data_IF_494255847088
#
_entry.id   IF_494255847088
#
_cell.length_a   1.000
_cell.length_b   1.000
_cell.length_c   1.000
_cell.angle_alpha   90.00
_cell.angle_beta   90.00
_cell.angle_gamma   90.00
#
_symmetry.space_group_name_H-M   'P 1'
#
loop_
_entity.id
_entity.type
_entity.pdbx_description
1 polymer ?
#
# COMPACT_ATOMS: atom_id res chain seq x y z
N UNK A 1 11.17 10.80 6.91
CA UNK A 1 10.37 9.77 6.60
C UNK A 1 8.86 10.38 6.92
N UNK A 2 8.33 10.46 5.34
CA UNK A 2 6.80 10.22 4.98
C UNK A 2 5.61 9.53 5.62
N UNK A 3 4.52 9.25 6.21
CA UNK A 3 3.34 8.67 5.87
C UNK A 3 2.20 8.95 5.31
N UNK A 4 1.85 7.61 4.80
CA UNK A 4 0.26 7.77 4.11
C UNK A 4 -0.66 6.54 4.97
N UNK A 5 -1.84 7.28 5.50
CA UNK A 5 -2.27 7.00 6.24
C UNK A 5 -3.44 6.66 5.19
N UNK A 6 -4.29 5.55 5.60
CA UNK A 6 -5.21 5.11 4.65
C UNK A 6 -6.32 4.24 6.01
N UNK A 7 -7.55 4.90 6.33
CA UNK A 7 -8.23 4.73 7.50
C UNK A 7 -9.43 4.02 6.65
N UNK A 8 -10.65 3.07 8.10
CA UNK A 8 -11.59 2.26 7.86
C UNK A 8 -13.00 3.15 6.95
N UNK A 9 -12.82 4.37 6.99
CA UNK A 9 -13.90 5.27 6.85
C UNK A 9 -13.54 5.38 5.05
N UNK A 10 -12.48 4.77 4.58
CA UNK A 10 -11.94 4.56 3.03
C UNK A 10 -11.55 6.04 2.67
N UNK A 11 -11.35 7.31 3.65
CA UNK A 11 -10.01 8.42 3.36
C UNK A 11 -8.91 8.08 3.79
N UNK A 12 -8.16 9.01 3.29
CA UNK A 12 -6.80 8.73 2.98
C UNK A 12 -5.38 10.01 3.75
N UNK A 13 -4.59 9.95 4.27
CA UNK A 13 -4.08 11.35 4.85
C UNK A 13 -2.41 11.02 4.46
N UNK A 14 -1.53 12.51 3.90
CA UNK A 14 -0.24 12.26 3.91
C UNK A 14 0.28 13.24 4.99
N UNK A 15 1.22 12.38 5.83
CA UNK A 15 2.05 13.69 6.80
C UNK A 15 3.24 13.32 6.60
N UNK A 16 4.03 14.96 6.56
CA UNK A 16 5.08 14.97 5.37
C UNK A 16 5.39 14.96 4.14
N UNK A 17 6.40 15.06 3.75
CA UNK A 17 6.56 15.19 1.91
C UNK A 17 7.46 13.80 1.95
N UNK A 18 6.85 13.19 0.80
CA UNK A 18 7.64 11.84 0.24
C UNK A 18 8.81 12.25 -0.73
N UNK A 19 9.71 11.61 -0.31
CA UNK A 19 10.96 12.40 -1.00
C UNK A 19 11.51 10.96 -1.57
N UNK A 20 12.28 11.52 -2.88
CA UNK A 20 12.87 10.54 -3.66
C UNK A 20 14.28 9.74 -3.01
N UNK A 21 14.90 8.69 -3.10
CA UNK A 21 15.94 8.30 -1.85
C UNK A 21 15.27 8.34 -0.38
N UNK A 22 14.14 8.28 -0.19
CA UNK A 22 13.95 8.05 1.38
C UNK A 22 12.59 6.82 1.50
N UNK A 23 12.65 6.55 2.24
CA UNK A 23 11.51 5.58 3.09
C UNK A 23 10.19 6.40 3.21
N UNK A 24 9.69 5.45 2.96
CA UNK A 24 8.18 5.98 2.78
C UNK A 24 7.14 4.78 4.02
N UNK A 25 6.65 5.44 4.44
CA UNK A 25 5.74 4.72 5.77
C UNK A 25 4.12 4.07 5.69
N UNK A 26 3.35 3.73 5.13
CA UNK A 26 2.24 3.22 4.85
C UNK A 26 1.64 2.93 5.97
N UNK A 27 0.63 2.86 6.68
CA UNK A 27 -0.54 2.84 7.79
C UNK A 27 -1.75 2.20 6.62
N UNK A 28 -1.75 1.19 7.13
CA UNK A 28 -3.59 0.71 6.42
C UNK A 28 -4.15 0.30 7.42
N UNK A 29 -5.68 0.82 7.52
CA UNK A 29 -6.50 -0.07 7.97
C UNK A 29 -6.95 -1.33 7.44
N UNK A 30 -6.97 -2.06 7.70
CA UNK A 30 -7.04 -3.60 7.13
C UNK A 30 -8.46 -3.92 6.67
N UNK A 31 -9.30 -3.36 7.57
CA UNK A 31 -10.85 -3.38 7.84
C UNK A 31 -11.66 -2.72 6.16
N UNK A 32 -10.82 -2.02 5.71
CA UNK A 32 -11.04 -1.67 4.05
C UNK A 32 -11.42 -2.38 3.08
N UNK A 33 -10.56 -4.01 3.14
CA UNK A 33 -10.27 -5.19 2.64
C UNK A 33 -10.58 -6.34 3.74
N UNK A 34 -12.03 -6.16 3.85
CA UNK A 34 -12.57 -7.58 5.11
C UNK A 34 -13.24 -8.30 3.95
N UNK A 35 -13.17 -8.52 2.58
CA UNK A 35 -13.53 -9.92 2.09
C UNK A 35 -11.97 -10.70 1.58
N UNK A 36 -12.40 -12.02 1.62
CA UNK A 36 -11.16 -12.94 1.48
C UNK A 36 -10.11 -13.01 2.43
N UNK A 37 -10.92 -13.72 3.24
CA UNK A 37 -9.86 -13.97 5.15
C UNK A 37 -10.05 -14.82 5.55
N UNK A 38 -9.99 -15.86 4.82
CA UNK A 38 -10.21 -17.44 5.08
C UNK A 38 -9.42 -17.51 6.35
N UNK A 39 -9.62 -18.81 6.73
CA UNK A 39 -8.98 -19.41 8.27
C UNK A 39 -8.47 -20.75 7.53
N UNK A 40 -7.64 -21.04 8.14
CA UNK A 40 -7.29 -22.87 8.00
C UNK A 40 -6.30 -23.27 9.65
N UNK A 41 -7.21 -23.99 9.80
CA UNK A 41 -6.17 -24.80 11.42
C UNK A 41 -6.70 -23.62 12.60
N UNK A 42 -8.08 -23.15 12.24
CA UNK A 42 -8.07 -22.34 13.04
C UNK A 42 -7.04 -20.51 13.13
N UNK A 43 -6.35 -20.62 12.17
CA UNK A 43 -5.03 -19.54 12.07
C UNK A 43 -5.64 -18.37 11.08
N UNK A 44 -5.16 -17.54 10.92
CA UNK A 44 -5.19 -16.60 9.93
C UNK A 44 -4.56 -17.27 8.65
N UNK A 45 -5.68 -17.01 7.38
CA UNK A 45 -4.63 -17.80 5.97
C UNK A 45 -5.12 -17.05 5.08
N UNK A 46 -4.78 -15.36 5.25
CA UNK A 46 -5.21 -14.41 4.29
C UNK A 46 -4.01 -13.52 4.59
N UNK A 47 -3.52 -12.62 3.78
CA UNK A 47 -2.50 -11.71 3.01
C UNK A 47 -3.22 -10.63 2.37
N UNK A 48 -2.40 -9.59 2.85
CA UNK A 48 -2.59 -8.11 2.24
C UNK A 48 -1.83 -7.27 1.86
N UNK A 49 -1.07 -7.29 0.98
CA UNK A 49 -0.17 -6.97 0.00
C UNK A 49 -0.81 -5.43 -0.62
N UNK A 50 0.39 -4.31 -0.14
CA UNK A 50 0.76 -2.61 -0.45
C UNK A 50 1.59 -2.66 -1.77
N UNK A 51 0.84 -2.53 -3.03
CA UNK A 51 1.99 -2.76 -3.92
C UNK A 51 2.29 -1.18 -4.48
N UNK A 52 2.91 -0.97 -4.91
CA UNK A 52 3.29 0.59 -5.36
C UNK A 52 3.99 0.63 -6.73
N UNK A 53 3.28 1.67 -7.33
CA UNK A 53 4.46 1.67 -8.87
C UNK A 53 5.09 3.23 -8.64
N UNK A 54 6.53 3.00 -8.97
CA UNK A 54 7.00 4.48 -8.85
C UNK A 54 7.16 5.08 -10.47
N UNK A 55 6.91 6.35 -10.64
CA UNK A 55 7.23 7.12 -12.12
C UNK A 55 8.56 7.98 -11.89
N UNK A 56 9.24 8.10 -13.20
CA UNK A 56 8.65 7.07 -14.41
C UNK A 56 9.54 6.26 -14.63
N UNK A 57 10.09 5.33 -13.42
CA UNK A 57 10.95 4.48 -14.03
C UNK A 57 9.62 3.28 -14.36
N UNK A 58 8.46 2.92 -13.94
CA UNK A 58 7.65 1.71 -13.60
C UNK A 58 7.85 1.02 -12.85
N UNK A 59 8.81 0.96 -11.76
CA UNK A 59 9.47 0.01 -11.04
C UNK A 59 8.13 -0.27 -10.35
N UNK A 60 7.77 -1.40 -9.29
CA UNK A 60 7.24 -1.73 -8.54
C UNK A 60 7.57 -2.21 -7.46
N UNK A 61 6.68 -2.12 -6.66
CA UNK A 61 7.36 -2.84 -4.98
C UNK A 61 6.22 -3.57 -4.33
N UNK A 62 6.32 -4.83 -3.79
CA UNK A 62 5.24 -4.75 -2.76
C UNK A 62 5.11 -5.34 -1.31
N UNK A 63 5.01 -4.76 -0.82
CA UNK A 63 5.34 -5.05 1.35
C UNK A 63 3.80 -5.47 1.40
N UNK A 64 3.92 -6.86 2.42
CA UNK A 64 3.17 -7.10 3.64
C UNK A 64 2.82 -5.90 4.16
N UNK A 65 1.23 -5.68 4.39
CA UNK A 65 0.87 -4.62 5.05
C UNK A 65 -0.69 -5.55 6.01
N UNK A 66 -0.65 -6.90 5.98
CA UNK A 66 -1.71 -7.52 6.81
C UNK A 66 -1.60 -7.21 8.36
N UNK A 67 -0.42 -6.40 8.98
CA UNK A 67 -0.43 -6.43 10.22
C UNK A 67 -0.71 -4.72 10.65
N UNK A 68 -1.24 -3.91 9.54
CA UNK A 68 -1.94 -2.69 9.29
C UNK A 68 -0.87 -1.64 9.31
N UNK A 69 0.58 -2.11 8.96
CA UNK A 69 1.68 -0.70 8.20
C UNK A 69 3.18 -1.82 7.69
N UNK A 70 3.23 -1.09 6.81
CA UNK A 70 4.61 -1.65 6.35
C UNK A 70 5.49 -0.47 5.64
N UNK A 71 6.60 -0.51 5.31
CA UNK A 71 7.61 0.45 4.66
C UNK A 71 8.08 0.02 3.23
N UNK A 72 8.24 0.72 2.46
CA UNK A 72 8.80 1.19 1.12
C UNK A 72 9.63 1.96 0.75
N UNK A 73 10.69 1.56 0.34
CA UNK A 73 11.92 2.46 -0.17
C UNK A 73 11.64 3.26 -1.68
N UNK A 74 11.48 4.43 -1.72
CA UNK A 74 11.28 5.38 -2.11
C UNK A 74 12.22 5.50 -3.42
N UNK A 75 12.32 4.72 -4.56
CA UNK A 75 13.19 4.73 -5.47
C UNK A 75 14.20 6.50 -5.97
N UNK A 76 15.09 6.73 -6.33
CA UNK A 76 16.19 8.00 -6.75
C UNK A 76 15.44 8.12 -7.73
N UNK A 77 15.10 9.05 -8.10
CA UNK A 77 14.51 10.03 -9.09
C UNK A 77 12.76 9.52 -9.45
N UNK A 78 12.31 9.42 -8.45
CA UNK A 78 10.75 9.28 -8.37
C UNK A 78 10.16 10.53 -8.36
N UNK A 79 8.96 10.81 -9.05
CA UNK A 79 8.31 11.96 -9.37
C UNK A 79 6.90 12.09 -8.74
N UNK A 80 6.56 10.60 -8.83
CA UNK A 80 5.03 10.56 -8.82
C UNK A 80 5.47 8.67 -7.97
N UNK A 81 4.05 8.26 -7.21
CA UNK A 81 3.73 6.84 -7.06
C UNK A 81 2.30 6.95 -6.91
N UNK A 82 2.02 5.17 -7.04
CA UNK A 82 0.73 5.03 -7.45
C UNK A 82 0.46 3.84 -6.30
N UNK A 83 0.00 3.69 -5.50
CA UNK A 83 -0.66 2.88 -4.51
C UNK A 83 -1.45 2.07 -4.66
N UNK A 84 -1.95 0.75 -4.70
CA UNK A 84 -2.94 -0.03 -4.61
C UNK A 84 -2.90 -1.38 -3.61
N UNK A 85 -4.06 -2.17 -2.86
CA UNK A 85 -3.92 -3.05 -1.98
C UNK A 85 -4.73 -3.85 -2.91
N UNK A 86 -3.87 -5.36 -2.53
CA UNK A 86 -4.54 -6.67 -2.67
C UNK A 86 -3.96 -7.88 -1.55
N UNK A 87 -5.65 -7.81 -1.57
CA UNK A 87 -5.98 -9.06 -0.25
C UNK A 87 -6.49 -10.92 -1.14
N UNK A 88 -5.69 -11.68 -0.49
CA UNK A 88 -5.63 -13.04 -1.07
C UNK A 88 -5.87 -13.97 0.19
N UNK A 89 -6.28 -14.63 -0.28
CA UNK A 89 -6.58 -16.23 1.21
C UNK A 89 -6.09 -17.24 0.28
N UNK A 90 -6.30 -18.33 0.92
CA UNK A 90 -5.86 -19.83 0.70
C UNK A 90 -6.41 -20.31 -0.15
N UNK A 91 -7.97 -20.13 -0.02
CA UNK A 91 -8.78 -20.47 -0.79
C UNK A 91 -8.59 -20.37 -2.01
N UNK A 92 -7.68 -19.58 -2.46
CA UNK A 92 -7.74 -18.35 -4.10
C UNK A 92 -8.71 -17.47 -4.18
N UNK A 93 -9.58 -17.20 -3.09
CA UNK A 93 -10.49 -15.81 -3.36
C UNK A 93 -9.29 -14.43 -3.23
N UNK A 94 -9.53 -13.57 -3.60
CA UNK A 94 -9.08 -12.14 -3.93
C UNK A 94 -9.73 -10.56 -4.36
N UNK A 95 -9.55 -9.62 -3.29
CA UNK A 95 -10.14 -9.06 -3.27
C UNK A 95 -9.29 -7.33 -3.32
N UNK A 96 -9.59 -6.00 -4.00
CA UNK A 96 -8.53 -5.36 -3.80
C UNK A 96 -9.24 -4.02 -3.39
N UNK A 97 -8.82 -2.85 -3.16
CA UNK A 97 -8.58 -1.46 -2.73
C UNK A 97 -7.55 -0.57 -3.88
N UNK A 98 -8.36 -0.66 -4.84
CA UNK A 98 -7.74 0.61 -5.85
C UNK A 98 -8.48 1.83 -6.37
N UNK A 99 -8.85 1.89 -5.41
CA UNK A 99 -10.46 2.89 -5.86
C UNK A 99 -10.91 3.24 -7.35
N UNK A 100 -11.65 1.99 -7.47
CA UNK A 100 -12.24 1.55 -8.61
C UNK A 100 -10.91 1.15 -10.15
N UNK A 101 -10.02 0.95 -9.85
CA UNK A 101 -8.46 1.15 -10.31
C UNK A 101 -8.27 2.40 -10.85
N UNK A 102 -7.90 3.14 -10.33
CA UNK A 102 -7.67 4.20 -10.47
C UNK A 102 -6.18 4.58 -9.86
N UNK A 103 -6.31 3.64 -8.83
CA UNK A 103 -5.24 3.68 -7.62
C UNK A 103 -4.95 4.69 -6.59
N UNK A 104 -4.10 5.05 -5.95
CA UNK A 104 -4.07 5.98 -4.86
C UNK A 104 -2.81 6.82 -5.15
N UNK A 105 -2.42 7.96 -6.08
CA UNK A 105 -1.57 8.83 -6.48
C UNK A 105 -0.86 9.85 -5.52
N UNK A 106 0.74 10.06 -5.55
CA UNK A 106 0.88 10.80 -4.40
C UNK A 106 2.31 11.70 -5.55
N UNK A 107 2.23 12.78 -5.60
CA UNK A 107 3.45 13.56 -5.66
C UNK A 107 4.62 13.03 -4.63
N UNK A 108 5.48 13.18 -5.52
CA UNK A 108 7.38 12.79 -4.44
C UNK A 108 7.97 13.94 -5.15
N UNK A 109 8.19 14.74 -4.02
CA UNK A 109 9.76 15.81 -4.08
C UNK A 109 11.05 15.10 -4.19
N UNK A 110 11.55 15.88 -5.21
CA UNK A 110 13.17 15.37 -4.76
C UNK A 110 13.87 15.05 -3.58
N UNK A 111 15.11 14.39 -3.65
CA UNK A 111 15.26 14.55 -2.40
C UNK A 111 16.20 15.43 -1.78
N UNK A 112 16.13 16.56 -0.70
CA UNK A 112 16.62 17.32 0.16
C UNK A 112 17.95 17.33 0.27
#
# INVERSE_FOLDING_TARGET
MATVKFSADWTHQQSGDIRSGEALQIDYATERVCHCRATRYGQKAWSISANVRFHPSGQEQAADVSSGACQVNVPANTSRLEIWFHNTDHTGCSAWDSRYGQNYGFDVKAAG
#
